data_IF_619825316109
#
_entry.id   IF_619825316109
#
_cell.length_a   1.000
_cell.length_b   1.000
_cell.length_c   1.000
_cell.angle_alpha   90.00
_cell.angle_beta   90.00
_cell.angle_gamma   90.00
#
_symmetry.space_group_name_H-M   'P 1'
#
loop_
_entity.id
_entity.type
_entity.pdbx_description
1 polymer ?
#
# COMPACT_ATOMS: atom_id res chain seq x y z
N UNK A 1 -40.41 40.70 52.44
CA UNK A 1 -40.55 39.97 51.60
C UNK A 1 -39.57 39.11 50.40
N UNK A 2 -38.99 40.60 49.34
CA UNK A 2 -38.70 40.42 48.31
C UNK A 2 -37.25 39.47 48.33
N UNK A 3 -36.73 39.74 49.34
CA UNK A 3 -35.20 38.88 48.94
C UNK A 3 -34.84 37.35 49.00
N UNK A 4 -36.24 36.96 49.97
CA UNK A 4 -36.12 35.77 50.06
C UNK A 4 -36.89 34.57 48.57
N UNK A 5 -37.46 35.57 47.65
CA UNK A 5 -37.99 35.17 46.39
C UNK A 5 -36.96 34.94 45.28
N UNK A 6 -36.18 36.13 45.71
CA UNK A 6 -34.68 36.12 44.10
C UNK A 6 -33.83 35.12 44.69
N UNK A 7 -33.45 34.84 46.04
CA UNK A 7 -32.49 33.43 45.82
C UNK A 7 -32.86 31.71 46.15
N UNK A 8 -34.00 31.98 45.92
CA UNK A 8 -34.75 30.89 45.02
C UNK A 8 -34.78 30.60 43.88
N UNK A 9 -34.86 31.71 43.00
CA UNK A 9 -34.41 31.76 41.26
C UNK A 9 -33.29 31.55 41.22
N UNK A 10 -32.68 32.00 42.13
CA UNK A 10 -31.12 31.31 41.60
C UNK A 10 -30.39 30.18 41.53
N UNK A 11 -30.85 29.82 42.74
CA UNK A 11 -30.77 27.70 43.76
C UNK A 11 -31.38 27.45 42.54
N UNK A 12 -32.38 27.62 41.67
CA UNK A 12 -33.29 27.15 40.58
C UNK A 12 -32.62 26.81 39.35
N UNK A 13 -31.90 28.12 39.04
CA UNK A 13 -31.26 28.52 38.04
C UNK A 13 -30.11 27.75 37.79
N UNK A 14 -29.16 27.71 39.43
CA UNK A 14 -28.32 26.82 39.49
C UNK A 14 -28.56 25.51 39.15
N UNK A 15 -29.42 24.64 39.86
CA UNK A 15 -29.60 23.63 39.71
C UNK A 15 -29.92 23.23 38.32
N UNK A 16 -30.49 23.32 37.56
CA UNK A 16 -31.29 23.62 36.00
C UNK A 16 -29.51 23.70 35.20
N UNK A 17 -28.55 24.88 35.76
CA UNK A 17 -27.16 24.46 34.78
C UNK A 17 -26.63 23.31 35.49
N UNK A 18 -26.35 22.92 36.46
CA UNK A 18 -25.76 21.81 36.71
C UNK A 18 -26.51 20.74 36.05
N UNK A 19 -27.76 20.11 35.79
CA UNK A 19 -28.05 19.08 34.87
C UNK A 19 -28.14 19.06 33.89
N UNK A 20 -27.85 20.22 33.20
CA UNK A 20 -27.23 20.57 31.84
C UNK A 20 -25.96 20.27 31.56
N UNK A 21 -25.19 20.40 32.74
CA UNK A 21 -23.80 20.07 32.65
C UNK A 21 -23.62 18.63 33.02
N UNK A 22 -24.47 17.91 33.46
CA UNK A 22 -24.38 16.54 33.73
C UNK A 22 -24.94 15.41 32.48
N UNK A 23 -25.52 16.29 31.88
CA UNK A 23 -26.25 15.71 30.75
C UNK A 23 -25.12 15.92 29.19
N UNK A 24 -25.01 16.65 29.40
CA UNK A 24 -23.31 16.76 28.53
C UNK A 24 -22.07 15.67 28.53
N UNK A 25 -22.38 15.32 29.88
CA UNK A 25 -21.22 14.19 29.37
C UNK A 25 -21.49 12.82 29.39
N UNK A 26 -23.06 12.77 29.16
CA UNK A 26 -23.80 11.26 28.63
C UNK A 26 -23.42 10.63 27.33
N UNK A 27 -23.20 12.06 26.47
CA UNK A 27 -23.19 11.56 25.08
C UNK A 27 -22.18 10.42 24.28
N UNK A 28 -22.17 9.03 24.34
CA UNK A 28 -21.94 8.29 23.56
C UNK A 28 -21.35 8.99 22.79
N UNK A 29 -19.60 9.01 22.55
CA UNK A 29 -19.32 9.63 21.41
C UNK A 29 -19.28 8.91 20.65
N UNK A 30 -20.95 8.80 19.50
CA UNK A 30 -20.13 8.37 18.17
C UNK A 30 -19.60 9.01 17.78
N UNK A 31 -18.46 9.44 17.30
CA UNK A 31 -17.40 9.80 16.68
C UNK A 31 -17.67 9.89 15.01
N UNK A 32 -18.13 10.87 14.59
CA UNK A 32 -19.07 11.27 13.77
C UNK A 32 -18.16 10.70 12.17
N UNK A 33 -16.92 10.71 12.98
CA UNK A 33 -15.34 10.62 11.58
C UNK A 33 -14.32 9.81 12.58
N UNK A 34 -14.30 8.25 11.57
CA UNK A 34 -13.97 7.45 12.07
C UNK A 34 -11.94 7.89 11.68
N UNK A 35 -11.53 7.76 12.83
CA UNK A 35 -9.78 8.22 12.72
C UNK A 35 -9.04 7.45 12.38
N UNK A 36 -9.37 6.22 12.36
CA UNK A 36 -9.01 4.79 12.17
C UNK A 36 -8.15 4.57 10.70
N UNK A 37 -9.02 4.61 9.82
CA UNK A 37 -8.31 4.55 8.47
C UNK A 37 -7.42 5.70 8.27
N UNK A 38 -7.49 6.89 8.80
CA UNK A 38 -6.12 8.43 9.05
C UNK A 38 -4.87 8.35 9.65
N UNK A 39 -5.26 7.58 11.01
CA UNK A 39 -4.09 6.96 11.82
C UNK A 39 -3.62 5.70 10.98
N UNK A 40 -4.44 4.65 10.16
CA UNK A 40 -3.57 3.54 9.19
C UNK A 40 -2.70 3.85 8.70
N UNK A 41 -3.24 4.54 7.43
CA UNK A 41 -2.40 5.52 6.24
C UNK A 41 -1.58 6.34 6.92
N UNK A 42 -1.76 7.55 7.63
CA UNK A 42 -0.13 8.31 8.10
C UNK A 42 0.32 8.09 8.89
N UNK A 43 0.27 7.13 9.97
CA UNK A 43 1.25 6.86 10.90
C UNK A 43 1.65 5.42 10.19
N UNK A 44 0.98 4.37 10.31
CA UNK A 44 1.22 2.80 10.04
C UNK A 44 2.23 2.87 8.39
N UNK A 45 1.20 2.94 7.28
CA UNK A 45 1.30 3.00 6.35
C UNK A 45 2.54 3.76 5.85
N UNK A 46 2.65 5.07 6.00
CA UNK A 46 3.22 6.21 5.69
C UNK A 46 5.00 5.82 6.38
N UNK A 47 5.13 5.50 7.27
CA UNK A 47 6.47 4.85 7.98
C UNK A 47 6.55 3.34 7.20
N UNK A 48 5.41 2.03 6.85
CA UNK A 48 6.28 1.23 6.18
C UNK A 48 6.51 1.73 4.59
N UNK A 49 6.17 2.66 3.98
CA UNK A 49 6.38 3.47 2.89
C UNK A 49 7.94 3.98 2.53
N UNK A 50 7.97 4.68 4.00
CA UNK A 50 9.19 5.00 4.09
C UNK A 50 10.41 4.06 4.30
N UNK A 51 10.04 2.98 5.00
CA UNK A 51 11.36 2.21 5.05
C UNK A 51 11.86 1.30 3.91
N UNK A 52 10.36 0.98 3.27
CA UNK A 52 11.06 0.61 1.86
C UNK A 52 11.93 1.23 0.73
N UNK A 53 10.83 2.72 0.53
CA UNK A 53 11.53 3.68 -0.26
C UNK A 53 13.20 4.31 0.38
N UNK A 54 13.50 4.05 1.43
CA UNK A 54 14.81 3.79 1.86
C UNK A 54 16.03 2.75 1.59
N UNK A 55 14.92 1.22 1.57
CA UNK A 55 15.63 0.13 1.22
C UNK A 55 15.80 0.28 -0.65
N UNK A 56 15.11 0.72 -1.13
CA UNK A 56 15.52 1.05 -2.92
C UNK A 56 16.38 1.62 -2.84
N UNK A 57 16.18 3.01 -2.31
CA UNK A 57 17.26 3.97 -2.35
C UNK A 57 18.67 3.43 -2.26
N UNK A 58 18.70 2.38 -1.41
CA UNK A 58 19.66 2.02 -0.93
C UNK A 58 20.49 0.90 -2.30
N UNK A 59 19.25 0.25 -2.39
CA UNK A 59 19.67 -0.74 -3.71
C UNK A 59 19.97 0.26 -5.08
N UNK A 60 19.73 1.18 -5.52
CA UNK A 60 20.02 2.32 -6.74
C UNK A 60 21.19 2.70 -5.96
N UNK A 61 21.60 3.13 -4.90
CA UNK A 61 23.10 3.78 -4.35
C UNK A 61 23.85 2.68 -4.68
N UNK A 62 23.97 1.79 -4.44
CA UNK A 62 24.39 0.43 -5.11
C UNK A 62 24.69 0.00 -6.38
N UNK A 63 23.66 0.33 -7.23
CA UNK A 63 23.99 0.12 -8.40
C UNK A 63 24.70 0.59 -9.53
N UNK A 64 25.60 0.14 -9.98
CA UNK A 64 26.20 1.16 -11.01
C UNK A 64 26.05 0.53 -12.64
N UNK A 65 25.36 1.75 -13.51
CA UNK A 65 24.64 1.79 -14.66
C UNK A 65 25.27 1.11 -15.61
N UNK A 66 24.87 0.16 -16.41
CA UNK A 66 26.08 -0.04 -17.53
C UNK A 66 25.24 0.44 -18.82
N UNK A 67 26.04 1.44 -19.44
CA UNK A 67 25.24 2.58 -20.38
C UNK A 67 25.17 1.54 -21.87
N UNK A 68 26.11 0.46 -21.47
CA UNK A 68 26.44 -0.75 -22.60
C UNK A 68 24.78 -1.27 -22.89
N UNK A 69 24.21 -1.46 -21.90
CA UNK A 69 23.04 -2.56 -21.73
C UNK A 69 21.91 -1.73 -21.51
N UNK A 70 20.78 -2.44 -21.96
CA UNK A 70 19.31 -1.57 -21.58
C UNK A 70 19.24 -1.68 -20.01
N UNK A 71 19.22 -0.61 -19.48
CA UNK A 71 18.79 -0.44 -17.94
C UNK A 71 17.62 -1.34 -17.50
N UNK A 72 17.05 -2.27 -16.62
CA UNK A 72 16.08 -2.40 -16.48
C UNK A 72 14.73 -1.62 -15.82
N UNK A 73 13.68 -1.17 -16.24
CA UNK A 73 12.85 -0.37 -15.46
C UNK A 73 12.48 -0.78 -13.76
N UNK A 74 13.43 -1.95 -14.00
CA UNK A 74 13.43 -2.07 -11.88
C UNK A 74 14.60 -3.02 -11.39
N UNK A 75 15.65 -2.34 -10.52
CA UNK A 75 16.82 -2.37 -10.35
C UNK A 75 16.90 -3.43 -9.42
N UNK A 76 16.41 -4.70 -9.76
CA UNK A 76 16.97 -5.68 -9.21
C UNK A 76 17.61 -7.02 -9.28
N UNK A 77 18.05 -7.22 -10.54
CA UNK A 77 18.74 -8.14 -10.92
C UNK A 77 19.91 -8.23 -10.80
N UNK A 78 20.73 -6.83 -10.64
CA UNK A 78 22.54 -6.83 -10.72
C UNK A 78 22.70 -6.54 -9.33
N UNK A 79 22.35 -6.26 -8.31
CA UNK A 79 22.58 -6.12 -6.82
C UNK A 79 22.84 -7.74 -6.35
N UNK A 80 22.59 -8.71 -7.15
CA UNK A 80 22.67 -10.28 -6.62
C UNK A 80 24.30 -10.78 -5.94
N UNK A 81 25.06 -9.73 -6.13
CA UNK A 81 26.20 -10.18 -5.50
C UNK A 81 26.87 -9.43 -4.51
N UNK A 82 26.15 -8.20 -3.56
CA UNK A 82 26.55 -7.48 -2.65
C UNK A 82 25.54 -7.90 -1.43
N UNK A 83 25.81 -9.56 -1.21
CA UNK A 83 25.24 -10.02 0.28
C UNK A 83 25.14 -9.40 1.25
N UNK A 84 26.38 -8.33 2.01
CA UNK A 84 26.74 -8.21 2.84
C UNK A 84 25.69 -6.62 3.27
N UNK A 85 26.01 -5.51 2.45
CA UNK A 85 24.57 -4.53 2.40
C UNK A 85 23.42 -4.62 2.20
N UNK A 86 23.09 -5.31 1.67
CA UNK A 86 21.76 -5.95 1.56
C UNK A 86 20.65 -5.19 2.08
N UNK A 87 19.82 -4.54 1.87
CA UNK A 87 19.07 -3.53 2.71
C UNK A 87 17.56 -4.14 3.38
N UNK A 88 18.01 -5.83 3.32
CA UNK A 88 17.24 -7.05 3.98
C UNK A 88 15.86 -5.93 5.39
N UNK A 89 16.53 -5.07 6.75
CA UNK A 89 16.24 -4.77 7.81
C UNK A 89 15.25 -3.63 7.34
N UNK A 90 15.39 -2.91 5.77
CA UNK A 90 14.31 -1.96 5.32
C UNK A 90 13.25 -2.42 5.25
N UNK A 91 13.63 -3.70 4.35
CA UNK A 91 11.88 -4.11 3.36
C UNK A 91 11.85 -5.11 4.69
N UNK A 92 12.15 -5.80 5.71
CA UNK A 92 11.04 -6.49 6.80
C UNK A 92 10.63 -5.58 7.66
N UNK A 93 10.97 -4.40 7.84
CA UNK A 93 10.17 -3.30 8.80
C UNK A 93 9.16 -2.98 7.70
N UNK A 94 9.36 -2.53 6.51
CA UNK A 94 8.16 -2.26 5.78
C UNK A 94 7.30 -3.03 5.75
N UNK A 95 7.30 -4.67 5.52
CA UNK A 95 6.87 -5.71 5.71
C UNK A 95 5.82 -5.67 7.20
N UNK A 96 6.29 -5.35 8.62
CA UNK A 96 6.23 -5.47 9.43
C UNK A 96 5.30 -4.15 9.63
N UNK A 97 4.96 -3.20 9.04
CA UNK A 97 4.06 -2.33 9.13
C UNK A 97 3.08 -2.84 8.33
N UNK A 98 3.03 -3.09 7.38
CA UNK A 98 2.35 -3.38 6.30
C UNK A 98 1.19 -4.46 6.78
N UNK A 99 1.67 -5.67 7.77
CA UNK A 99 1.33 -6.49 8.36
C UNK A 99 0.65 -5.96 9.50
N UNK A 100 0.91 -5.30 10.31
CA UNK A 100 0.21 -4.44 11.59
C UNK A 100 -0.97 -4.20 10.92
N UNK A 101 -1.09 -2.94 9.95
CA UNK A 101 -2.59 -2.81 9.35
C UNK A 101 -3.10 -4.31 9.00
N UNK A 102 -2.89 -4.91 7.94
CA UNK A 102 -3.88 -6.00 7.98
C UNK A 102 -4.58 -6.41 8.98
N UNK A 103 -3.64 -6.81 9.80
CA UNK A 103 -4.31 -7.40 10.90
C UNK A 103 -5.04 -6.86 12.46
N UNK A 104 -5.05 -5.04 12.30
CA UNK A 104 -5.54 -4.29 13.12
C UNK A 104 -7.15 -3.46 12.21
N UNK A 105 -7.01 -3.82 11.23
CA UNK A 105 -8.04 -3.30 10.17
C UNK A 105 -8.73 -3.84 9.45
N UNK A 106 -8.01 -5.11 9.02
CA UNK A 106 -8.45 -6.16 8.07
C UNK A 106 -9.84 -6.50 7.91
N UNK A 107 -10.31 -6.63 9.29
CA UNK A 107 -12.12 -7.17 9.51
C UNK A 107 -12.76 -6.08 10.18
N UNK A 108 -12.48 -5.01 10.24
CA UNK A 108 -13.02 -3.57 10.17
C UNK A 108 -14.67 -3.44 9.02
N UNK A 109 -15.29 -3.95 8.67
CA UNK A 109 -16.33 -3.36 8.02
C UNK A 109 -16.44 -2.11 7.54
N UNK A 110 -16.21 -1.13 8.60
CA UNK A 110 -15.99 0.55 8.20
C UNK A 110 -14.86 0.87 7.75
N UNK A 111 -14.04 0.20 7.46
CA UNK A 111 -12.48 0.93 6.17
C UNK A 111 -12.76 0.80 5.17
N UNK A 112 -12.38 1.02 4.45
CA UNK A 112 -12.46 1.43 2.70
C UNK A 112 -11.20 0.23 2.83
N UNK A 113 -11.95 -0.49 1.88
CA UNK A 113 -11.08 -1.86 1.07
C UNK A 113 -9.43 -1.48 0.92
N UNK A 114 -9.50 0.09 0.43
CA UNK A 114 -8.19 0.59 -0.33
C UNK A 114 -7.19 0.78 0.80
N UNK A 115 -7.54 0.63 1.83
CA UNK A 115 -6.38 1.09 2.70
C UNK A 115 -6.17 -0.50 3.12
N UNK A 116 -6.27 -1.49 3.27
CA UNK A 116 -6.43 -2.87 3.23
C UNK A 116 -5.43 -3.22 2.08
N UNK A 117 -6.05 -2.59 0.44
CA UNK A 117 -5.24 -3.52 -0.30
C UNK A 117 -3.96 -2.51 -0.35
N UNK A 118 -3.85 -1.33 0.12
CA UNK A 118 -2.69 -0.91 -0.15
C UNK A 118 -1.98 -1.55 1.00
N UNK A 119 -1.83 -1.80 1.61
CA UNK A 119 -1.02 -2.26 3.03
C UNK A 119 -0.57 -4.05 2.26
N UNK A 120 -1.45 -4.40 1.28
CA UNK A 120 -1.40 -5.74 0.57
C UNK A 120 0.00 -5.47 -0.64
N UNK A 121 -0.45 -4.50 -1.09
CA UNK A 121 0.06 -3.85 -1.73
C UNK A 121 2.41 -4.00 -1.59
N UNK A 122 1.85 -2.79 -0.11
CA UNK A 122 3.10 -2.81 0.37
C UNK A 122 3.76 -3.80 1.11
N UNK A 123 3.14 -4.69 1.45
CA UNK A 123 3.56 -6.21 1.41
C UNK A 123 4.41 -6.79 0.67
N UNK A 124 3.61 -6.64 -0.50
CA UNK A 124 3.81 -7.13 -1.40
C UNK A 124 4.95 -7.08 -2.30
N UNK A 125 5.46 -6.16 -2.23
CA UNK A 125 6.98 -4.85 -2.50
C UNK A 125 8.13 -5.21 -1.69
N UNK A 126 7.27 -4.88 -0.79
CA UNK A 126 8.47 -5.34 0.76
C UNK A 126 9.26 -6.75 0.71
N UNK A 127 8.57 -7.78 0.21
CA UNK A 127 8.74 -9.05 0.27
C UNK A 127 9.46 -9.52 -1.58
N UNK A 128 8.97 -8.25 -2.52
CA UNK A 128 9.88 -8.49 -3.82
C UNK A 128 11.07 -8.09 -3.58
N UNK A 129 11.67 -7.23 -2.82
CA UNK A 129 12.42 -6.73 -2.93
C UNK A 129 13.27 -7.61 -1.94
N UNK A 130 12.77 -7.64 -1.05
CA UNK A 130 13.65 -9.23 -0.01
C UNK A 130 13.59 -10.35 -0.83
N UNK A 131 13.32 -10.36 -2.15
CA UNK A 131 13.70 -11.77 -3.11
C UNK A 131 12.98 -12.66 -2.32
N UNK A 132 11.90 -12.87 -2.14
CA UNK A 132 10.35 -13.41 -1.58
C UNK A 132 9.42 -13.47 -2.49
N UNK A 133 9.29 -13.95 -3.67
CA UNK A 133 8.93 -13.85 -4.91
C UNK A 133 7.68 -14.74 -4.55
N UNK A 134 7.80 -15.77 -3.56
CA UNK A 134 6.45 -16.68 -3.81
C UNK A 134 5.57 -15.70 -2.72
N UNK A 135 6.16 -15.79 -1.60
CA UNK A 135 5.22 -14.73 -0.58
C UNK A 135 4.72 -13.37 -1.02
N UNK A 136 5.32 -13.06 -1.95
CA UNK A 136 5.16 -11.62 -2.94
C UNK A 136 3.53 -11.88 -3.21
N UNK A 137 3.91 -12.83 -4.37
CA UNK A 137 2.65 -13.22 -5.46
C UNK A 137 1.44 -13.55 -4.19
N UNK A 138 1.39 -14.26 -3.51
CA UNK A 138 0.81 -14.44 -2.45
C UNK A 138 -0.22 -12.81 -1.71
N UNK A 139 0.62 -11.73 -2.08
CA UNK A 139 0.33 -10.51 -1.07
C UNK A 139 -0.47 -9.49 -2.54
N UNK A 140 -0.11 -10.04 -3.89
CA UNK A 140 -0.61 -9.18 -4.65
C UNK A 140 -2.19 -9.76 -5.45
N UNK A 141 -1.87 -11.38 -5.30
CA UNK A 141 -2.94 -12.06 -5.34
C UNK A 141 -4.20 -11.60 -4.84
N UNK A 142 -3.95 -11.42 -2.97
CA UNK A 142 -5.43 -10.70 -2.64
C UNK A 142 -5.64 -9.70 -3.16
N UNK A 143 -4.91 -8.70 -3.90
CA UNK A 143 -5.54 -7.50 -4.28
C UNK A 143 -5.85 -7.85 -5.86
N UNK A 144 -5.88 -9.12 -6.43
CA UNK A 144 -5.99 -8.44 -7.86
C UNK A 144 -6.95 -10.08 -7.59
N UNK A 145 -7.95 -10.70 -6.79
CA UNK A 145 -9.17 -10.96 -6.55
C UNK A 145 -10.44 -10.56 -6.58
N UNK A 146 -10.25 -8.72 -5.84
CA UNK A 146 -11.04 -8.02 -5.74
C UNK A 146 -11.25 -7.61 -6.88
N UNK A 147 -11.79 -6.16 -6.67
CA UNK A 147 -12.45 -5.41 -7.68
C UNK A 147 -11.15 -4.46 -9.09
N UNK A 148 -11.37 -4.77 -10.10
CA UNK A 148 -10.86 -4.80 -10.91
C UNK A 148 -10.19 -3.59 -11.84
N UNK A 149 -10.54 -2.11 -11.19
CA UNK A 149 -10.81 -0.95 -11.75
C UNK A 149 -9.97 0.58 -10.49
N UNK A 150 -9.08 -0.39 -9.30
CA UNK A 150 -8.79 0.52 -8.72
C UNK A 150 -6.79 0.62 -9.13
N UNK A 151 -6.15 1.59 -9.00
CA UNK A 151 -4.97 1.81 -9.19
C UNK A 151 -4.20 0.67 -8.46
N UNK A 152 -4.15 0.33 -7.46
CA UNK A 152 -3.20 -0.66 -6.57
C UNK A 152 -3.39 -2.38 -7.08
N UNK A 153 -4.79 -2.10 -7.87
CA UNK A 153 -5.18 -3.38 -9.00
C UNK A 153 -4.13 -3.53 -9.89
N UNK A 154 -3.80 -2.70 -10.79
CA UNK A 154 -2.84 -2.30 -11.87
C UNK A 154 -1.76 -2.42 -11.25
N UNK A 155 -1.20 -1.91 -10.13
CA UNK A 155 0.23 -2.00 -9.63
C UNK A 155 0.13 -3.43 -9.48
N UNK A 156 -0.17 -3.95 -8.29
CA UNK A 156 -0.50 -5.22 -8.11
C UNK A 156 -0.12 -6.00 -9.41
N UNK A 157 -1.08 -5.92 -10.77
CA UNK A 157 -0.53 -6.89 -11.36
C UNK A 157 0.72 -6.62 -12.52
N UNK A 158 1.12 -5.38 -12.52
CA UNK A 158 2.76 -5.11 -13.00
C UNK A 158 3.80 -5.60 -12.00
N UNK A 159 3.86 -5.96 -10.79
CA UNK A 159 4.68 -6.84 -9.91
C UNK A 159 4.38 -8.03 -9.84
N UNK A 160 2.90 -8.67 -10.42
CA UNK A 160 3.16 -10.46 -10.49
C UNK A 160 3.79 -10.63 -11.95
N UNK A 161 3.38 -9.92 -12.77
CA UNK A 161 4.26 -10.20 -14.12
C UNK A 161 5.25 -9.78 -14.10
N UNK A 162 6.31 -9.02 -13.29
CA UNK A 162 7.47 -9.16 -13.11
C UNK A 162 8.09 -10.09 -12.32
N UNK A 163 7.25 -10.38 -11.29
CA UNK A 163 7.63 -11.61 -10.71
C UNK A 163 7.48 -13.23 -11.34
N UNK A 164 6.34 -13.57 -12.24
CA UNK A 164 6.30 -14.58 -12.67
C UNK A 164 7.72 -14.59 -14.02
N UNK A 165 8.05 -13.69 -15.04
CA UNK A 165 9.00 -13.59 -15.46
C UNK A 165 10.55 -13.64 -14.53
N UNK A 166 10.52 -13.21 -13.94
CA UNK A 166 11.42 -13.61 -12.66
C UNK A 166 11.84 -15.39 -12.24
N UNK A 167 10.33 -15.45 -12.32
CA UNK A 167 10.62 -17.59 -11.96
C UNK A 167 10.46 -17.80 -13.09
N UNK A 168 10.80 -17.48 -14.71
CA UNK A 168 10.83 -18.27 -15.25
C UNK A 168 9.33 -18.83 -16.07
N UNK A 169 7.96 -18.22 -15.52
CA UNK A 169 6.91 -18.19 -16.01
C UNK A 169 6.47 -17.64 -17.05
N UNK A 170 7.03 -17.05 -17.86
CA UNK A 170 7.30 -16.04 -19.07
C UNK A 170 5.44 -15.92 -19.95
N UNK A 171 4.92 -17.05 -20.58
CA UNK A 171 3.96 -16.99 -20.72
C UNK A 171 2.80 -16.49 -19.82
N UNK A 172 3.02 -16.83 -18.50
CA UNK A 172 2.28 -16.48 -17.45
C UNK A 172 2.29 -14.98 -17.46
N UNK A 173 3.43 -14.12 -17.29
CA UNK A 173 3.97 -12.70 -17.48
C UNK A 173 3.38 -12.23 -18.20
N UNK A 174 3.19 -12.70 -19.58
CA UNK A 174 2.89 -11.99 -20.59
C UNK A 174 1.39 -12.34 -21.02
N UNK A 175 0.58 -13.04 -19.98
CA UNK A 175 -0.87 -13.18 -19.82
C UNK A 175 -1.05 -12.07 -19.14
N UNK A 176 -0.91 -11.90 -18.02
CA UNK A 176 -1.02 -10.55 -16.87
C UNK A 176 -1.13 -9.86 -17.30
N UNK A 177 0.02 -9.14 -18.08
CA UNK A 177 0.34 -8.13 -18.20
C UNK A 177 -0.69 -7.42 -19.42
N UNK A 178 -0.61 -8.61 -20.61
CA UNK A 178 -1.70 -8.51 -21.83
C UNK A 178 -3.20 -8.42 -21.11
N UNK A 179 -3.67 -8.83 -20.16
CA UNK A 179 -5.14 -8.55 -19.71
C UNK A 179 -4.85 -7.44 -19.12
N UNK A 180 -3.91 -6.98 -17.87
CA UNK A 180 -4.22 -5.38 -17.56
C UNK A 180 -3.63 -4.42 -18.58
N UNK A 181 -3.25 -4.25 -19.45
CA UNK A 181 -3.53 -3.04 -20.66
C UNK A 181 -4.40 -3.67 -21.39
N UNK A 182 -5.11 -4.33 -21.74
CA UNK A 182 -6.35 -4.25 -22.85
C UNK A 182 -7.70 -4.21 -21.93
N UNK A 183 -7.38 -3.84 -20.25
CA UNK A 183 -8.79 -3.15 -19.75
C UNK A 183 -8.96 -1.93 -20.16
N UNK A 184 -10.18 -1.61 -20.29
CA UNK A 184 -10.06 -0.06 -21.22
C UNK A 184 -10.48 0.35 -20.06
N UNK A 185 -10.73 0.42 -18.75
CA UNK A 185 -11.33 1.03 -17.49
C UNK A 185 -10.04 1.80 -16.60
N UNK A 186 -8.90 1.52 -17.32
CA UNK A 186 -7.38 1.83 -16.80
C UNK A 186 -7.10 3.09 -17.76
N UNK A 187 -7.10 4.56 -16.96
CA UNK A 187 -6.23 5.66 -17.79
C UNK A 187 -5.23 5.27 -18.07
N UNK A 188 -4.78 5.56 -19.51
CA UNK A 188 -3.48 5.57 -20.67
C UNK A 188 -2.15 6.42 -19.24
N UNK A 189 -2.81 7.18 -18.24
CA UNK A 189 -1.62 7.20 -17.64
C UNK A 189 -1.13 6.84 -16.88
N UNK A 190 -1.75 5.47 -16.45
CA UNK A 190 -1.17 4.13 -15.49
C UNK A 190 -1.20 2.90 -16.61
N UNK A 191 -1.44 3.16 -17.99
CA UNK A 191 -0.59 2.03 -18.43
C UNK A 191 0.98 1.72 -18.62
N UNK A 192 1.35 3.01 -18.49
CA UNK A 192 2.71 3.11 -18.73
C UNK A 192 3.68 2.41 -17.97
N UNK A 193 3.37 2.05 -16.76
CA UNK A 193 4.26 0.98 -15.72
C UNK A 193 3.92 -0.23 -16.09
N UNK A 194 2.94 -0.82 -16.88
CA UNK A 194 1.78 -1.61 -17.44
C UNK A 194 3.21 -2.11 -18.63
N UNK A 195 3.58 -0.84 -19.57
CA UNK A 195 4.33 -1.06 -20.85
C UNK A 195 5.67 -1.42 -20.60
N UNK A 196 6.17 -0.68 -19.68
CA UNK A 196 7.36 -0.59 -18.91
C UNK A 196 8.03 -1.95 -18.28
N UNK A 197 7.17 -2.67 -17.81
CA UNK A 197 6.87 -4.20 -17.21
C UNK A 197 7.07 -5.11 -18.51
N UNK A 198 6.06 -5.06 -19.60
CA UNK A 198 5.97 -5.42 -20.80
C UNK A 198 7.45 -5.42 -21.41
N UNK A 199 7.88 -4.79 -21.58
CA UNK A 199 9.35 -4.50 -22.39
C UNK A 199 10.51 -5.12 -21.32
N UNK A 200 10.48 -5.05 -20.17
CA UNK A 200 10.76 -6.11 -19.50
C UNK A 200 11.00 -7.62 -19.52
N UNK A 201 9.66 -7.93 -19.83
CA UNK A 201 9.38 -9.31 -19.79
C UNK A 201 10.12 -9.62 -21.46
N UNK A 202 9.38 -9.03 -22.40
CA UNK A 202 10.76 -9.03 -23.83
C UNK A 202 11.54 -9.02 -24.06
N UNK A 203 12.14 -8.14 -22.99
CA UNK A 203 13.66 -8.30 -22.96
C UNK A 203 14.30 -9.29 -22.68
N UNK A 204 14.01 -9.96 -20.95
CA UNK A 204 14.42 -11.08 -20.49
C UNK A 204 14.17 -11.83 -20.92
N UNK A 205 13.13 -12.18 -22.16
CA UNK A 205 12.71 -13.12 -23.11
C UNK A 205 14.20 -13.54 -24.20
N UNK A 206 14.51 -12.08 -24.53
CA UNK A 206 15.20 -11.94 -25.90
C UNK A 206 14.30 -11.62 -27.02
N UNK A 207 12.77 -11.50 -26.52
CA UNK A 207 11.81 -11.30 -27.99
C UNK A 207 11.55 -10.31 -28.26
N UNK A 208 13.09 -9.62 -28.89
CA UNK A 208 13.25 -8.16 -29.43
C UNK A 208 12.36 -7.15 -30.61
N UNK A 209 11.77 -8.76 -31.24
CA UNK A 209 10.85 -7.94 -32.61
C UNK A 209 9.49 -7.44 -31.79
N UNK A 210 9.23 -8.11 -30.41
CA UNK A 210 8.12 -7.65 -29.88
C UNK A 210 8.15 -6.16 -29.12
N UNK A 211 9.47 -5.68 -28.99
CA UNK A 211 9.34 -4.60 -28.61
C UNK A 211 9.38 -2.59 -29.47
N UNK A 212 9.16 -3.30 -30.34
CA UNK A 212 8.77 -2.21 -31.43
C UNK A 212 7.17 -2.18 -32.12
#
# INVERSE_FOLDING_TARGET
MKYFRINNIYKRLGLVFLTVLIISCSSKKESFISLKPIKAKYNILFNGNLFLDEGVKKLEDLYTENYWEILPPVMLNNVLELESDYPTKNFTRSEEKAIKVIQKFGNDNNLDSDYINEAYLLLGKARFYDKRFISSLQAFNYITKQEKTSEVWYEANFWKALINSNLGQKNLANAIINQAINNESIPDENKSKLYLAKGEINYSNQEYDSLI
#
